data_IF_929959755707
#
_entry.id   IF_929959755707
#
_cell.length_a   1.000
_cell.length_b   1.000
_cell.length_c   1.000
_cell.angle_alpha   90.00
_cell.angle_beta   90.00
_cell.angle_gamma   90.00
#
_symmetry.space_group_name_H-M   'P 1'
#
loop_
_entity.id
_entity.type
_entity.pdbx_description
1 polymer ?
#
# COMPACT_ATOMS: atom_id res chain seq x y z
N UNK A 1 38.09 59.35 -60.09
CA UNK A 1 36.81 58.40 -60.37
C UNK A 1 37.29 57.37 -59.32
N UNK A 2 36.50 57.75 -58.47
CA UNK A 2 36.38 57.06 -57.00
C UNK A 2 35.03 56.18 -57.21
N UNK A 3 35.53 54.62 -56.83
CA UNK A 3 34.52 53.98 -56.56
C UNK A 3 34.00 53.65 -55.30
N UNK A 4 33.15 53.89 -54.86
CA UNK A 4 32.85 53.30 -53.22
C UNK A 4 31.80 51.48 -53.72
N UNK A 5 32.58 50.41 -52.89
CA UNK A 5 32.11 49.48 -52.63
C UNK A 5 31.26 49.12 -51.35
N UNK A 6 30.00 49.17 -51.09
CA UNK A 6 29.26 49.31 -50.13
C UNK A 6 28.92 47.82 -49.86
N UNK A 7 29.84 47.43 -48.86
CA UNK A 7 29.41 46.27 -47.88
C UNK A 7 28.37 46.04 -47.02
N UNK A 8 27.18 45.43 -48.01
CA UNK A 8 26.11 44.56 -46.98
C UNK A 8 26.84 43.56 -45.76
N UNK A 9 26.56 44.56 -44.73
CA UNK A 9 26.82 42.90 -43.54
C UNK A 9 25.01 42.43 -43.10
N UNK A 10 25.19 40.95 -43.79
CA UNK A 10 24.17 40.63 -43.60
C UNK A 10 23.91 39.71 -42.20
N UNK A 11 23.61 40.27 -41.11
CA UNK A 11 23.08 39.55 -39.71
C UNK A 11 21.88 38.63 -39.56
N UNK A 12 22.91 37.53 -39.75
CA UNK A 12 21.99 36.29 -39.90
C UNK A 12 21.37 36.00 -38.07
N UNK A 13 20.03 36.29 -38.03
CA UNK A 13 19.62 36.08 -36.26
C UNK A 13 18.89 34.79 -36.91
N UNK A 14 20.20 34.05 -35.41
CA UNK A 14 20.00 32.44 -35.63
C UNK A 14 18.37 32.12 -34.60
N UNK A 15 17.70 32.11 -34.79
CA UNK A 15 16.50 31.87 -34.07
C UNK A 15 16.89 30.43 -33.19
N UNK A 16 17.43 30.29 -32.15
CA UNK A 16 17.74 29.17 -31.28
C UNK A 16 16.17 28.95 -30.71
N UNK A 17 15.40 27.82 -31.43
CA UNK A 17 14.11 27.23 -31.26
C UNK A 17 15.27 26.69 -29.33
N UNK A 18 14.17 27.17 -28.67
CA UNK A 18 13.85 26.46 -27.46
C UNK A 18 13.41 25.07 -27.57
N UNK A 19 14.01 24.41 -27.52
CA UNK A 19 13.43 22.69 -27.57
C UNK A 19 12.76 23.09 -26.04
N UNK A 20 11.42 22.99 -25.90
CA UNK A 20 10.69 22.58 -24.57
C UNK A 20 11.34 21.34 -24.32
N UNK A 21 12.02 21.11 -22.91
CA UNK A 21 12.10 19.78 -22.50
C UNK A 21 10.68 19.25 -22.06
N UNK A 22 10.16 19.31 -22.76
CA UNK A 22 8.70 18.24 -22.45
C UNK A 22 9.59 16.81 -21.60
N UNK A 23 9.77 16.82 -20.74
CA UNK A 23 9.79 15.05 -20.35
C UNK A 23 8.75 14.63 -20.62
N UNK A 24 9.35 13.73 -21.39
CA UNK A 24 8.36 12.50 -22.18
C UNK A 24 7.58 11.94 -20.94
N UNK A 25 6.43 11.84 -20.90
CA UNK A 25 5.56 10.87 -20.37
C UNK A 25 5.44 9.69 -20.63
N UNK A 26 6.63 8.81 -19.68
CA UNK A 26 6.75 7.34 -19.62
C UNK A 26 5.45 6.75 -20.56
N UNK A 27 5.33 5.86 -21.47
CA UNK A 27 3.86 5.31 -21.67
C UNK A 27 4.49 3.75 -21.05
N UNK A 28 3.57 4.21 -19.74
CA UNK A 28 4.37 3.39 -18.55
C UNK A 28 3.48 1.48 -18.97
N UNK A 29 2.20 1.71 -19.52
CA UNK A 29 1.30 1.14 -20.39
C UNK A 29 2.15 0.23 -20.94
N UNK A 30 2.56 1.08 -22.07
CA UNK A 30 3.34 0.47 -23.42
C UNK A 30 4.49 -0.57 -23.11
N UNK A 31 5.05 0.17 -22.11
CA UNK A 31 6.75 -1.09 -21.32
C UNK A 31 5.99 -2.32 -21.06
N UNK A 32 4.80 -2.25 -20.27
CA UNK A 32 4.56 -3.27 -19.46
C UNK A 32 3.53 -4.12 -20.52
N UNK A 33 2.98 -3.82 -21.63
CA UNK A 33 2.37 -4.74 -22.19
C UNK A 33 3.39 -5.50 -23.64
N UNK A 34 4.48 -4.48 -23.65
CA UNK A 34 5.90 -4.31 -24.60
C UNK A 34 6.70 -6.12 -23.67
N UNK A 35 6.54 -5.66 -22.45
CA UNK A 35 7.71 -6.67 -21.45
C UNK A 35 6.24 -7.89 -21.73
N UNK A 36 5.18 -7.67 -21.86
CA UNK A 36 4.51 -9.23 -21.30
C UNK A 36 3.43 -9.46 -19.83
N UNK A 37 4.35 -8.71 -19.31
CA UNK A 37 4.57 -8.94 -17.73
C UNK A 37 4.38 -8.16 -16.88
N UNK A 38 3.58 -7.49 -16.16
CA UNK A 38 3.33 -6.66 -15.00
C UNK A 38 3.64 -7.03 -13.37
N UNK A 39 5.12 -6.33 -13.27
CA UNK A 39 5.85 -6.72 -12.15
C UNK A 39 4.88 -5.34 -10.42
N UNK A 40 4.73 -6.54 -9.77
CA UNK A 40 4.09 -5.98 -8.85
C UNK A 40 4.30 -6.11 -7.21
N UNK A 41 5.06 -5.00 -6.70
CA UNK A 41 5.59 -5.42 -4.98
C UNK A 41 4.33 -5.36 -4.30
N UNK A 42 4.45 -6.21 -3.06
CA UNK A 42 4.28 -6.50 -2.08
C UNK A 42 5.04 -7.38 -1.04
N UNK A 43 4.55 -7.07 0.27
CA UNK A 43 4.97 -7.17 1.20
C UNK A 43 5.15 -9.42 1.76
N UNK A 44 4.17 -9.44 1.30
CA UNK A 44 4.00 -10.96 1.40
C UNK A 44 3.48 -11.04 3.20
N UNK A 45 3.15 -10.33 3.79
CA UNK A 45 3.53 -10.80 5.29
C UNK A 45 1.78 -10.41 6.21
N UNK A 46 0.74 -9.89 5.34
CA UNK A 46 -0.11 -8.76 5.92
C UNK A 46 -1.51 -9.90 5.36
N UNK A 47 -2.01 -10.85 6.10
CA UNK A 47 -3.34 -11.66 6.03
C UNK A 47 -4.31 -10.67 6.10
N UNK A 48 -5.49 -10.87 5.43
CA UNK A 48 -5.73 -11.94 4.80
C UNK A 48 -5.22 -11.02 3.10
N UNK A 49 -4.85 -9.85 3.36
CA UNK A 49 -4.43 -8.91 2.24
C UNK A 49 -3.13 -9.45 1.16
N UNK A 50 -2.59 -9.72 1.56
CA UNK A 50 -0.95 -10.20 0.87
C UNK A 50 -0.52 -11.04 1.92
N UNK A 51 -0.32 -12.08 1.35
CA UNK A 51 0.61 -13.25 2.43
C UNK A 51 1.54 -14.33 1.29
N UNK A 52 2.97 -14.45 1.54
CA UNK A 52 3.54 -15.32 0.48
C UNK A 52 4.15 -16.45 1.51
N UNK A 53 3.53 -18.14 0.82
CA UNK A 53 3.29 -18.96 1.77
C UNK A 53 5.23 -19.63 1.40
N UNK A 54 5.81 -19.93 2.95
CA UNK A 54 7.15 -20.08 3.04
C UNK A 54 7.07 -20.98 2.44
N UNK A 55 6.47 -22.22 2.13
CA UNK A 55 7.07 -23.10 1.47
C UNK A 55 6.90 -23.41 0.23
N UNK A 56 6.32 -22.86 -0.29
CA UNK A 56 6.36 -22.93 -2.09
C UNK A 56 6.63 -21.24 -2.69
N UNK A 57 6.56 -20.13 -1.88
CA UNK A 57 6.87 -19.19 -2.69
C UNK A 57 5.69 -18.42 -2.90
N UNK A 58 4.60 -19.12 -2.91
CA UNK A 58 3.63 -18.78 -3.81
C UNK A 58 2.87 -17.64 -3.42
N UNK A 59 1.92 -16.19 -3.86
CA UNK A 59 1.34 -15.28 -3.05
C UNK A 59 -0.08 -15.68 -3.15
N UNK A 60 -0.46 -14.78 -1.74
CA UNK A 60 -2.31 -15.20 -2.15
C UNK A 60 -2.96 -14.09 -0.91
N UNK A 61 -3.82 -13.81 -1.26
CA UNK A 61 -4.76 -12.91 -0.82
C UNK A 61 -5.39 -11.56 -1.59
N UNK A 62 -6.43 -10.70 -1.12
CA UNK A 62 -7.55 -9.70 -1.45
C UNK A 62 -6.72 -9.15 -2.44
N UNK A 63 -5.56 -8.31 -2.27
CA UNK A 63 -4.83 -7.32 -2.90
C UNK A 63 -3.83 -8.46 -3.80
N UNK A 64 -3.56 -9.71 -3.67
CA UNK A 64 -3.23 -10.66 -4.73
C UNK A 64 -3.83 -11.04 -6.02
N UNK A 65 -5.54 -10.89 -5.33
CA UNK A 65 -6.39 -11.29 -6.70
C UNK A 65 -6.42 -9.76 -6.82
N UNK A 66 -6.51 -8.96 -6.51
CA UNK A 66 -6.88 -7.68 -7.24
C UNK A 66 -5.71 -6.80 -8.25
N UNK A 67 -4.84 -7.81 -7.91
CA UNK A 67 -3.52 -7.21 -8.94
C UNK A 67 -3.52 -8.36 -10.38
N UNK A 68 -3.78 -9.37 -9.87
CA UNK A 68 -4.23 -10.84 -11.23
C UNK A 68 -5.15 -10.15 -12.10
N UNK A 69 -6.42 -9.38 -11.49
CA UNK A 69 -7.57 -9.05 -11.91
C UNK A 69 -6.75 -7.08 -12.66
N UNK A 70 -5.96 -7.19 -12.47
CA UNK A 70 -5.84 -5.69 -13.50
C UNK A 70 -4.82 -6.11 -14.52
N UNK A 71 -4.13 -7.02 -13.86
CA UNK A 71 -2.66 -8.07 -15.20
C UNK A 71 -3.66 -8.61 -16.28
N UNK A 72 -4.27 -9.17 -15.35
CA UNK A 72 -5.91 -9.77 -16.68
C UNK A 72 -6.82 -8.87 -17.95
N UNK A 73 -6.59 -7.95 -17.10
CA UNK A 73 -7.58 -6.88 -18.10
C UNK A 73 -6.81 -6.15 -18.36
N UNK A 74 -5.21 -5.75 -18.82
CA UNK A 74 -4.32 -5.03 -19.27
C UNK A 74 -3.54 -6.28 -19.89
N UNK A 75 -4.08 -8.02 -20.39
CA UNK A 75 -3.65 -9.00 -21.04
C UNK A 75 -2.40 -8.84 -21.14
N UNK A 76 -2.09 -8.94 -19.30
CA UNK A 76 -0.38 -9.13 -19.23
C UNK A 76 -0.40 -10.29 -18.36
N UNK A 77 1.03 -11.04 -18.18
CA UNK A 77 1.06 -11.94 -16.77
C UNK A 77 1.21 -10.74 -15.75
N UNK A 78 0.82 -11.82 -14.53
CA UNK A 78 1.66 -10.74 -13.22
C UNK A 78 2.97 -11.44 -12.50
N UNK A 79 4.12 -11.13 -12.85
CA UNK A 79 5.22 -11.54 -11.15
C UNK A 79 5.38 -10.38 -9.99
N UNK A 80 4.95 -11.21 -8.99
CA UNK A 80 5.18 -11.04 -7.82
C UNK A 80 6.42 -10.45 -7.33
N UNK A 81 7.17 -9.04 -6.81
CA UNK A 81 8.44 -8.69 -6.43
C UNK A 81 8.15 -8.63 -4.87
N UNK A 82 9.01 -9.57 -4.10
CA UNK A 82 9.18 -8.90 -2.40
C UNK A 82 9.29 -7.31 -2.11
N UNK A 83 9.07 -6.86 -1.48
CA UNK A 83 9.34 -5.67 -0.47
C UNK A 83 8.73 -5.70 0.87
N UNK A 84 9.25 -4.73 1.72
CA UNK A 84 8.99 -5.05 2.75
C UNK A 84 8.65 -3.44 3.74
N UNK A 85 8.06 -3.35 4.42
CA UNK A 85 7.33 -2.09 5.33
C UNK A 85 8.26 -1.02 5.16
N UNK A 86 9.47 -1.14 5.95
CA UNK A 86 10.72 -0.29 6.13
C UNK A 86 11.17 0.24 4.63
N UNK A 87 11.27 -0.43 3.67
CA UNK A 87 11.71 -0.06 2.57
C UNK A 87 10.63 -0.10 1.10
N UNK A 88 9.43 0.22 1.55
CA UNK A 88 8.03 0.60 0.41
C UNK A 88 8.31 1.83 -0.30
N UNK A 89 8.86 2.88 0.59
CA UNK A 89 8.58 4.15 -0.21
C UNK A 89 9.76 3.70 -1.33
N UNK A 90 11.00 3.22 -0.63
CA UNK A 90 12.09 3.40 -1.76
C UNK A 90 12.24 2.81 -2.96
N UNK A 91 11.83 1.63 -2.53
CA UNK A 91 11.50 0.16 -3.68
C UNK A 91 10.40 0.79 -4.73
N UNK A 92 9.34 1.76 -4.47
CA UNK A 92 8.86 2.55 -5.27
C UNK A 92 9.02 3.68 -5.68
N UNK A 93 9.79 4.61 -5.39
CA UNK A 93 10.70 6.01 -5.74
C UNK A 93 12.04 5.41 -6.65
N UNK A 94 12.59 4.01 -6.39
CA UNK A 94 13.86 3.65 -7.49
C UNK A 94 13.80 3.70 -8.40
N UNK A 95 14.90 4.20 -9.34
CA UNK A 95 14.84 4.48 -10.21
C UNK A 95 16.31 3.56 -11.00
N UNK A 96 16.65 2.59 -11.94
CA UNK A 96 15.38 2.36 -12.00
C UNK A 96 14.01 1.65 -11.10
N UNK A 97 13.16 1.39 -11.74
CA UNK A 97 12.21 0.92 -11.15
C UNK A 97 12.18 -0.53 -10.53
N UNK A 98 11.96 -1.09 -9.35
CA UNK A 98 11.98 -2.22 -8.96
C UNK A 98 10.42 -3.10 -9.40
N UNK A 99 9.13 -2.37 -9.34
CA UNK A 99 7.99 -2.89 -10.22
C UNK A 99 7.14 -2.07 -10.28
N UNK A 100 6.07 -2.23 -10.88
CA UNK A 100 5.26 -0.85 -11.79
C UNK A 100 4.60 -0.59 -11.04
N UNK A 101 3.76 -1.08 -10.20
CA UNK A 101 3.38 -0.49 -8.66
C UNK A 101 3.50 -1.80 -7.29
N UNK A 102 3.14 -1.54 -5.81
CA UNK A 102 3.00 -1.57 -5.03
C UNK A 102 1.03 -2.19 -4.78
N UNK A 103 0.69 -3.57 -3.96
CA UNK A 103 -0.46 -3.53 -3.41
C UNK A 103 -0.56 -4.44 -2.15
N UNK A 104 -1.40 -4.33 -1.52
CA UNK A 104 -1.27 -5.59 -0.38
C UNK A 104 -1.51 -4.79 1.41
N UNK A 105 -2.80 -4.21 1.45
CA UNK A 105 -2.71 -3.30 2.45
C UNK A 105 -1.87 -2.08 2.66
N UNK A 106 -1.89 -1.31 1.44
CA UNK A 106 -1.19 0.02 1.21
C UNK A 106 -2.46 0.87 2.06
N UNK A 107 -2.56 1.73 2.45
CA UNK A 107 -3.30 2.83 3.31
C UNK A 107 -2.76 4.10 2.56
N UNK A 108 -4.25 4.76 1.86
CA UNK A 108 -4.17 6.12 1.10
C UNK A 108 -3.83 7.28 2.49
N UNK A 109 -2.99 7.84 2.11
CA UNK A 109 -2.40 9.09 3.28
C UNK A 109 -1.92 10.29 2.47
N UNK A 110 -2.19 11.38 2.81
CA UNK A 110 -1.55 12.63 2.34
C UNK A 110 0.00 12.77 2.07
N UNK A 111 0.70 11.77 2.76
CA UNK A 111 2.02 11.99 3.11
C UNK A 111 2.24 11.36 2.23
N UNK A 112 2.06 9.97 1.51
CA UNK A 112 1.95 9.21 0.28
C UNK A 112 1.82 9.48 -0.71
N UNK A 113 0.67 10.42 -0.84
CA UNK A 113 0.03 11.58 -1.61
C UNK A 113 1.49 12.57 -2.06
N UNK A 114 1.95 12.81 -1.46
CA UNK A 114 2.68 14.42 -1.59
C UNK A 114 4.20 13.36 -2.58
N UNK A 115 4.09 12.46 -2.21
CA UNK A 115 5.54 11.84 -3.02
C UNK A 115 6.10 11.09 -4.07
N UNK A 116 4.26 10.13 -4.23
CA UNK A 116 3.96 8.73 -4.73
C UNK A 116 2.47 9.29 -5.35
N UNK A 117 2.01 8.61 -6.33
CA UNK A 117 0.74 8.40 -7.00
C UNK A 117 0.05 7.41 -5.96
N UNK A 118 -1.08 7.31 -5.85
CA UNK A 118 -1.87 6.24 -5.11
C UNK A 118 -3.39 6.12 -5.76
N UNK A 119 -3.69 5.14 -5.90
CA UNK A 119 -5.05 4.70 -6.86
C UNK A 119 -6.01 5.22 -5.65
N UNK A 120 -7.47 5.24 -6.51
CA UNK A 120 -8.88 5.42 -5.84
C UNK A 120 -8.87 4.30 -4.55
N UNK A 121 -9.40 4.10 -3.56
CA UNK A 121 -9.70 3.20 -2.77
C UNK A 121 -10.48 2.02 -3.10
N UNK A 122 -10.29 0.61 -2.87
CA UNK A 122 -11.09 -0.09 -3.11
C UNK A 122 -11.34 -1.09 -2.10
N UNK A 123 -11.43 -1.06 -0.72
CA UNK A 123 -11.13 -1.54 0.36
C UNK A 123 -11.03 -0.36 1.44
N UNK A 124 -12.05 -0.32 2.40
CA UNK A 124 -12.05 0.77 3.89
C UNK A 124 -11.13 -0.23 5.11
N UNK A 125 -10.46 1.10 5.39
CA UNK A 125 -9.42 0.60 6.49
C UNK A 125 -9.33 1.76 7.71
N UNK A 126 -8.85 1.02 8.93
CA UNK A 126 -8.58 1.74 10.00
C UNK A 126 -7.91 1.52 11.09
N UNK A 127 -7.21 1.93 11.89
CA UNK A 127 -6.47 1.34 12.57
C UNK A 127 -7.15 0.60 14.28
N UNK A 128 -6.73 -0.33 14.85
CA UNK A 128 -7.70 -0.74 15.77
C UNK A 128 -6.46 -1.63 16.42
N UNK A 129 -7.42 -2.67 17.44
CA UNK A 129 -6.15 -3.58 18.37
C UNK A 129 -6.76 -4.80 18.06
N UNK A 130 -5.38 -5.80 18.31
CA UNK A 130 -6.17 -6.97 18.86
C UNK A 130 -5.60 -7.62 19.96
N UNK A 131 -5.97 -7.87 20.73
CA UNK A 131 -5.72 -8.57 21.81
C UNK A 131 -5.84 -9.94 22.90
N UNK A 132 -5.57 -10.35 23.84
CA UNK A 132 -6.17 -11.65 24.21
C UNK A 132 -8.03 -11.68 24.49
N UNK A 133 -8.64 -12.63 24.24
CA UNK A 133 -9.84 -12.48 24.11
C UNK A 133 -10.51 -12.62 25.97
N UNK A 134 -9.86 -12.97 26.02
CA UNK A 134 -9.98 -12.67 28.21
C UNK A 134 -10.06 -11.52 28.45
N UNK A 135 -9.02 -10.81 27.66
CA UNK A 135 -8.86 -9.17 28.56
C UNK A 135 -9.54 -8.45 27.16
N UNK A 136 -9.92 -8.51 26.18
CA UNK A 136 -11.28 -7.84 25.07
C UNK A 136 -11.66 -6.29 26.23
N UNK A 137 -12.42 -6.78 27.29
CA UNK A 137 -13.26 -6.03 28.12
C UNK A 137 -12.12 -4.98 28.60
N UNK A 138 -10.98 -5.25 28.62
CA UNK A 138 -10.14 -4.27 29.43
C UNK A 138 -9.99 -3.09 28.16
N UNK A 139 -9.59 -3.49 27.10
CA UNK A 139 -9.22 -2.51 25.80
C UNK A 139 -10.65 -1.94 25.31
N UNK A 140 -10.72 -0.57 25.35
CA UNK A 140 -12.10 -0.25 24.82
C UNK A 140 -11.65 1.35 24.20
N UNK A 141 -10.82 2.02 24.52
CA UNK A 141 -10.01 3.35 23.75
C UNK A 141 -8.30 2.85 24.34
N UNK A 142 -8.31 4.34 23.54
CA UNK A 142 -6.72 4.44 23.33
C UNK A 142 -6.41 4.40 24.67
N UNK A 143 -7.00 5.19 25.41
CA UNK A 143 -6.64 5.10 26.62
C UNK A 143 -6.16 4.51 27.69
N UNK A 144 -7.38 3.10 27.63
CA UNK A 144 -7.35 2.11 28.39
C UNK A 144 -5.55 0.96 27.62
N UNK A 145 -4.98 1.58 26.25
CA UNK A 145 -3.77 1.03 26.32
C UNK A 145 -2.52 1.91 26.36
N UNK A 146 -2.68 3.36 26.98
CA UNK A 146 -1.75 3.99 26.98
C UNK A 146 -1.44 4.37 28.42
N UNK A 147 -1.24 3.05 29.23
CA UNK A 147 -0.98 2.60 30.25
C UNK A 147 0.51 2.41 30.70
N UNK A 148 1.67 2.42 31.95
CA UNK A 148 2.82 1.96 32.15
C UNK A 148 2.78 1.00 31.75
N UNK A 149 2.04 -0.21 32.69
CA UNK A 149 1.90 -1.29 32.52
C UNK A 149 1.47 -2.31 31.06
N UNK A 150 1.05 -1.84 30.29
CA UNK A 150 0.64 -2.45 28.64
C UNK A 150 1.86 -2.24 27.79
N UNK A 151 1.76 -3.84 27.50
CA UNK A 151 3.05 -3.87 26.24
C UNK A 151 2.22 -3.97 25.09
N UNK A 152 2.51 -3.00 23.85
CA UNK A 152 2.21 -2.93 23.20
C UNK A 152 2.70 -3.05 21.83
N UNK A 153 2.83 -4.60 20.49
CA UNK A 153 3.57 -5.19 19.79
C UNK A 153 3.10 -4.87 18.44
N UNK A 154 3.81 -3.81 17.43
CA UNK A 154 3.96 -3.42 16.59
C UNK A 154 5.06 -4.10 15.31
N UNK A 155 4.75 -3.85 13.80
CA UNK A 155 5.64 -4.34 12.99
C UNK A 155 6.30 -2.92 12.71
N UNK A 156 7.80 -2.98 12.10
CA UNK A 156 8.72 -2.33 11.91
C UNK A 156 8.28 -1.24 10.47
N UNK A 157 8.59 -0.31 10.63
CA UNK A 157 8.61 0.79 9.65
C UNK A 157 6.83 0.96 8.32
N UNK A 158 5.79 0.62 9.47
CA UNK A 158 4.97 0.76 8.70
C UNK A 158 3.79 1.61 9.29
N UNK A 159 2.79 1.94 9.07
CA UNK A 159 1.80 3.00 9.50
C UNK A 159 1.25 2.69 11.18
N UNK A 160 1.60 1.26 11.42
CA UNK A 160 0.79 0.49 12.82
C UNK A 160 2.11 0.93 13.89
N UNK A 161 3.40 1.46 13.84
CA UNK A 161 4.17 1.82 14.56
C UNK A 161 4.22 3.22 14.34
N UNK A 162 4.19 3.84 13.28
CA UNK A 162 3.76 5.50 13.64
C UNK A 162 2.87 5.63 14.37
N UNK A 163 1.45 4.75 14.15
CA UNK A 163 0.18 5.34 14.79
C UNK A 163 0.56 4.97 16.62
N UNK A 164 1.40 3.90 16.71
CA UNK A 164 1.45 3.55 18.73
C UNK A 164 2.90 4.79 18.88
N UNK A 165 3.71 5.39 17.95
CA UNK A 165 4.24 6.25 18.34
C UNK A 165 4.02 7.54 18.71
N UNK A 166 3.05 7.90 17.97
CA UNK A 166 2.58 9.29 17.63
C UNK A 166 1.42 9.28 19.35
N UNK A 167 0.68 8.34 19.07
CA UNK A 167 -0.13 8.20 20.07
C UNK A 167 -0.46 7.65 21.37
N UNK A 168 0.64 6.85 21.59
CA UNK A 168 1.47 6.10 22.94
C UNK A 168 2.21 6.76 23.69
N UNK A 169 2.04 7.44 24.30
CA UNK A 169 3.49 7.77 25.57
C UNK A 169 3.87 7.23 26.70
N UNK A 170 2.99 6.49 27.28
CA UNK A 170 3.20 5.84 28.80
C UNK A 170 3.01 4.14 28.33
N UNK A 171 2.15 3.53 27.43
CA UNK A 171 2.34 2.37 27.15
C UNK A 171 4.13 2.08 26.54
N UNK A 172 4.57 0.63 26.74
CA UNK A 172 5.68 -0.07 26.50
C UNK A 172 5.49 -0.72 25.22
N UNK A 173 5.82 0.24 24.13
CA UNK A 173 5.96 -0.09 22.47
C UNK A 173 7.27 -1.65 21.92
N UNK A 174 7.06 -2.76 21.63
CA UNK A 174 7.76 -3.74 21.41
C UNK A 174 7.87 -3.47 19.43
N UNK A 175 8.80 -3.26 19.22
CA UNK A 175 8.74 -3.46 18.08
C UNK A 175 9.68 -5.50 17.39
N UNK A 176 8.30 -5.98 16.61
CA UNK A 176 8.91 -7.23 16.10
C UNK A 176 8.95 -7.83 14.82
N UNK A 177 9.92 -7.47 14.35
CA UNK A 177 10.59 -7.96 12.49
C UNK A 177 9.43 -8.56 11.57
N UNK A 178 8.82 -9.85 12.39
CA UNK A 178 7.70 -10.00 11.26
C UNK A 178 6.09 -9.95 12.15
N UNK A 179 5.76 -9.39 10.80
CA UNK A 179 4.02 -8.93 11.07
C UNK A 179 3.18 -10.21 11.67
N UNK A 180 3.56 -11.46 11.19
CA UNK A 180 2.81 -12.45 10.94
C UNK A 180 2.83 -13.11 11.85
N UNK A 181 3.57 -12.77 13.00
CA UNK A 181 3.98 -13.90 14.21
C UNK A 181 3.49 -12.72 15.23
N UNK A 182 3.21 -11.50 15.19
CA UNK A 182 2.54 -10.80 16.03
C UNK A 182 1.32 -11.39 17.08
N UNK A 183 0.27 -11.88 16.28
CA UNK A 183 -0.88 -12.53 16.99
C UNK A 183 -0.96 -13.91 17.58
N UNK A 184 0.63 -14.64 17.20
CA UNK A 184 0.43 -15.39 18.02
C UNK A 184 1.02 -14.74 19.66
N UNK A 185 2.45 -14.09 19.45
CA UNK A 185 2.80 -13.43 20.23
C UNK A 185 1.92 -13.12 21.74
N UNK A 186 1.22 -12.35 21.15
CA UNK A 186 -0.33 -11.63 21.90
C UNK A 186 -1.24 -13.06 22.35
N UNK A 187 -1.50 -14.33 22.13
CA UNK A 187 -2.18 -14.99 21.94
C UNK A 187 -1.30 -15.82 23.33
N UNK A 188 -0.46 -15.79 23.34
CA UNK A 188 1.19 -16.74 24.03
C UNK A 188 1.09 -15.71 25.68
N UNK A 189 0.84 -14.41 25.48
CA UNK A 189 1.00 -13.05 26.56
C UNK A 189 2.68 -12.66 26.77
N UNK A 190 3.08 -12.98 25.22
CA UNK A 190 4.41 -11.43 25.01
C UNK A 190 4.01 -10.39 24.92
N UNK A 191 3.14 -9.64 24.43
CA UNK A 191 2.57 -8.37 24.52
C UNK A 191 1.34 -8.79 25.05
N UNK A 192 0.93 -7.23 25.75
CA UNK A 192 -1.26 -7.42 25.98
C UNK A 192 -1.75 -6.69 24.54
N UNK A 193 -1.49 -5.77 23.30
CA UNK A 193 -1.68 -5.57 22.67
C UNK A 193 -0.99 -5.56 21.70
N UNK A 194 -1.82 -5.81 20.00
CA UNK A 194 -1.35 -5.23 18.53
C UNK A 194 -1.94 -4.41 18.43
N UNK A 195 -1.18 -3.38 17.97
CA UNK A 195 -1.93 -2.18 16.77
C UNK A 195 -1.97 -2.84 15.30
N UNK A 196 -3.10 -2.60 14.91
CA UNK A 196 -3.34 -3.60 13.49
C UNK A 196 -4.60 -2.70 12.96
N UNK A 197 -5.21 -3.17 11.97
CA UNK A 197 -6.37 -2.73 11.53
C UNK A 197 -7.57 -3.44 11.16
N UNK A 198 -8.57 -2.95 10.82
CA UNK A 198 -9.81 -3.39 10.89
C UNK A 198 -10.03 -4.25 9.47
N UNK A 199 -9.17 -4.41 8.55
CA UNK A 199 -9.04 -5.37 7.49
C UNK A 199 -8.10 -6.85 7.89
N UNK A 200 -7.34 -6.81 9.08
CA UNK A 200 -5.79 -7.81 9.26
C UNK A 200 -6.87 -8.45 10.53
N UNK A 201 -7.19 -7.84 11.81
CA UNK A 201 -7.40 -8.37 12.86
C UNK A 201 -8.97 -9.50 12.30
N UNK A 202 -9.78 -9.56 11.66
CA UNK A 202 -11.15 -10.77 12.08
C UNK A 202 -10.33 -11.87 10.93
N UNK A 203 -9.51 -11.47 10.05
CA UNK A 203 -8.61 -12.87 10.26
C UNK A 203 -8.46 -13.89 11.25
N UNK A 204 -7.28 -12.86 12.05
CA UNK A 204 -6.72 -13.55 13.36
C UNK A 204 -7.54 -13.91 14.52
N UNK A 205 -8.65 -13.27 14.41
CA UNK A 205 -9.86 -13.93 15.80
C UNK A 205 -10.68 -14.79 14.84
N UNK A 206 -10.68 -15.31 13.85
CA UNK A 206 -11.27 -16.32 13.30
C UNK A 206 -10.30 -17.72 13.16
N UNK A 207 -9.25 -17.59 13.29
CA UNK A 207 -8.00 -18.11 13.36
C UNK A 207 -7.74 -19.07 14.57
N UNK A 208 -7.27 -18.37 15.39
CA UNK A 208 -7.40 -18.26 16.85
C UNK A 208 -8.51 -17.74 18.11
N UNK A 209 -9.06 -18.60 18.25
CA UNK A 209 -10.36 -18.45 19.26
C UNK A 209 -9.77 -17.71 20.71
N UNK A 210 -8.15 -17.68 20.81
CA UNK A 210 -8.02 -16.76 21.89
C UNK A 210 -7.63 -15.23 21.79
N UNK A 211 -7.62 -15.26 20.98
CA UNK A 211 -7.74 -13.68 20.40
C UNK A 211 -9.22 -12.53 20.26
N UNK A 212 -8.97 -11.63 20.16
CA UNK A 212 -10.34 -10.36 20.07
C UNK A 212 -9.86 -9.54 19.47
N UNK A 213 -10.57 -8.55 18.62
CA UNK A 213 -10.45 -7.25 18.41
C UNK A 213 -11.79 -6.17 18.91
N UNK A 214 -11.89 -5.74 19.81
CA UNK A 214 -12.64 -5.41 20.85
C UNK A 214 -13.41 -3.58 19.85
N UNK A 215 -12.19 -3.67 19.31
CA UNK A 215 -12.44 -1.88 18.36
C UNK A 215 -12.87 -2.22 17.15
N UNK A 216 -13.10 -3.18 16.69
CA UNK A 216 -13.88 -3.25 14.95
C UNK A 216 -14.67 -2.60 14.44
N UNK A 217 -16.13 -2.19 15.17
CA UNK A 217 -16.90 -0.93 15.10
C UNK A 217 -16.38 0.39 15.41
N UNK A 218 -15.40 0.33 15.92
CA UNK A 218 -14.79 2.12 16.70
C UNK A 218 -13.47 2.29 16.36
N UNK A 219 -13.20 1.75 15.15
CA UNK A 219 -11.43 2.17 14.82
C UNK A 219 -10.80 3.34 15.40
N UNK A 220 -9.77 3.52 15.72
CA UNK A 220 -9.37 4.88 15.73
C UNK A 220 -9.07 5.56 14.94
N UNK A 221 -9.09 4.95 13.71
CA UNK A 221 -8.94 5.93 12.11
C UNK A 221 -9.44 5.24 11.45
N UNK A 222 -9.89 6.53 10.28
CA UNK A 222 -10.62 6.07 8.62
C UNK A 222 -9.86 6.14 7.79
N UNK A 223 -9.97 5.48 7.18
CA UNK A 223 -9.35 5.67 5.56
C UNK A 223 -9.62 4.35 4.27
N UNK A 224 -8.74 3.93 3.41
CA UNK A 224 -8.83 3.24 2.55
C UNK A 224 -7.79 2.64 2.33
N UNK A 225 -7.98 1.80 1.35
CA UNK A 225 -6.39 0.51 1.02
C UNK A 225 -6.51 1.08 -0.49
N UNK A 226 -5.61 1.47 -1.34
CA UNK A 226 -5.25 2.23 -2.80
C UNK A 226 -4.02 1.29 -2.98
N UNK A 227 -3.48 1.35 -4.32
CA UNK A 227 -2.40 0.75 -5.51
C UNK A 227 -1.80 2.10 -5.28
N UNK A 228 -0.48 1.85 -5.42
CA UNK A 228 1.06 2.47 -5.04
C UNK A 228 2.01 2.70 -6.41
N UNK A 229 2.35 3.91 -6.85
CA UNK A 229 2.96 3.79 -7.76
C UNK A 229 3.97 5.08 -7.57
N UNK A 230 4.82 5.29 -8.62
CA UNK A 230 5.71 6.33 -8.60
C UNK A 230 4.97 7.42 -9.77
N UNK A 231 5.96 8.41 -8.52
CA UNK A 231 5.30 9.77 -9.87
C UNK A 231 5.97 9.69 -11.17
N UNK A 232 4.97 10.49 -12.48
CA UNK A 232 5.38 9.76 -13.70
C UNK A 232 4.39 8.84 -14.32
N UNK A 233 3.69 8.09 -13.84
CA UNK A 233 3.11 6.90 -13.86
C UNK A 233 1.28 7.27 -14.38
N UNK A 234 0.55 8.70 -14.46
CA UNK A 234 -0.12 8.43 -15.03
C UNK A 234 -1.17 8.10 -15.44
N UNK A 235 -0.33 7.75 -16.47
CA UNK A 235 -1.61 6.38 -17.66
C UNK A 235 -1.97 5.43 -16.69
N UNK A 236 -0.43 4.87 -16.04
CA UNK A 236 -0.75 3.79 -15.28
C UNK A 236 -2.02 4.06 -14.46
N UNK A 237 -1.80 4.62 -13.15
CA UNK A 237 -2.92 5.54 -12.46
C UNK A 237 -4.31 5.34 -12.92
N UNK A 238 -4.49 6.14 -14.52
CA UNK A 238 -5.45 6.16 -14.66
C UNK A 238 -5.92 4.53 -15.25
N UNK A 239 -5.71 3.51 -15.40
CA UNK A 239 -5.90 2.48 -16.37
C UNK A 239 -6.20 2.12 -14.76
N UNK A 240 -5.64 1.48 -13.71
CA UNK A 240 -5.52 1.49 -12.53
C UNK A 240 -7.30 1.52 -11.72
N UNK A 241 -7.33 2.77 -11.59
CA UNK A 241 -8.14 3.76 -11.53
C UNK A 241 -9.66 2.81 -12.28
N UNK A 242 -9.56 3.31 -13.52
CA UNK A 242 -10.85 2.86 -14.52
C UNK A 242 -11.10 0.67 -14.02
N UNK A 243 -10.10 -0.10 -14.10
CA UNK A 243 -10.33 -1.44 -13.71
C UNK A 243 -10.94 -1.32 -12.03
N UNK A 244 -10.50 -1.04 -11.04
CA UNK A 244 -10.99 -0.56 -9.74
C UNK A 244 -12.81 -0.30 -9.93
N UNK A 245 -13.00 0.56 -10.57
CA UNK A 245 -14.55 1.03 -10.84
C UNK A 245 -14.88 -0.16 -11.42
N UNK A 246 -14.82 -0.40 -12.50
CA UNK A 246 -14.90 -1.57 -13.34
C UNK A 246 -15.44 -3.00 -12.07
N UNK A 247 -14.74 -3.41 -11.62
CA UNK A 247 -14.95 -4.08 -10.60
C UNK A 247 -15.57 -3.71 -9.28
N UNK A 248 -15.75 -2.64 -9.11
CA UNK A 248 -16.74 -1.99 -8.27
C UNK A 248 -18.20 -2.30 -8.82
N UNK A 249 -18.62 -2.19 -9.73
CA UNK A 249 -19.91 -1.99 -10.73
C UNK A 249 -20.47 -3.32 -11.27
N UNK A 250 -19.28 -4.15 -11.63
CA UNK A 250 -19.26 -5.51 -11.79
C UNK A 250 -19.67 -6.20 -11.00
N UNK A 251 -19.53 -5.96 -9.61
CA UNK A 251 -19.36 -6.66 -8.66
C UNK A 251 -18.32 -7.80 -8.28
N UNK A 252 -17.04 -7.68 -9.44
CA UNK A 252 -16.11 -8.60 -8.85
C UNK A 252 -15.30 -8.05 -7.62
N UNK A 253 -15.32 -6.88 -7.55
CA UNK A 253 -14.38 -6.15 -5.75
C UNK A 253 -15.72 -6.74 -4.65
N UNK A 254 -16.71 -7.21 -4.97
CA UNK A 254 -17.74 -7.20 -4.07
C UNK A 254 -17.73 -9.26 -3.57
N UNK A 255 -17.41 -9.82 -4.91
CA UNK A 255 -17.20 -11.41 -4.61
C UNK A 255 -15.76 -11.48 -3.88
N UNK A 256 -14.75 -10.47 -4.10
CA UNK A 256 -13.33 -10.29 -3.57
C UNK A 256 -13.44 -10.15 -1.73
N UNK A 257 -14.59 -9.00 -1.89
CA UNK A 257 -14.35 -9.15 0.02
C UNK A 257 -15.04 -9.74 0.68
N UNK A 258 -16.06 -10.84 -0.07
CA UNK A 258 -16.97 -11.89 0.12
C UNK A 258 -16.21 -12.83 0.64
N UNK A 259 -15.01 -13.50 -0.05
CA UNK A 259 -14.25 -14.40 -0.15
C UNK A 259 -13.18 -14.43 0.48
N UNK A 260 -12.96 -13.16 1.09
CA UNK A 260 -11.90 -13.00 2.26
C UNK A 260 -12.47 -12.75 3.82
N UNK A 261 -14.03 -12.60 3.76
CA UNK A 261 -14.63 -12.13 5.08
C UNK A 261 -14.54 -10.36 5.10
N UNK A 262 -14.09 -9.75 4.40
CA UNK A 262 -13.86 -8.17 4.53
C UNK A 262 -15.15 -7.15 4.41
N UNK A 263 -15.59 -6.16 4.86
CA UNK A 263 -16.53 -5.32 4.39
C UNK A 263 -16.47 -4.44 3.25
N UNK A 264 -17.47 -4.82 2.71
CA UNK A 264 -17.83 -4.10 1.24
C UNK A 264 -18.50 -2.81 2.09
N UNK A 265 -18.14 -1.64 0.95
CA UNK A 265 -18.56 -0.66 1.70
C UNK A 265 -18.69 0.42 0.64
N UNK A 266 -18.80 -0.16 -0.41
CA UNK A 266 -18.90 1.02 -1.83
C UNK A 266 -20.22 0.25 -2.62
#
# INVERSE_FOLDING_TARGET
MLSVILMLCGMAVSLACSEDDKTTEQDTIAAIVKRGTMLVGTTGDYRPLSYQEPSTGEYWGFGIEVAQEIARQTGVRVTFVKTSWPTLTSDVTANPPTFDFAIGGITITDARKEIMLISDGYLANGKTILCRAAEAARYQSLADIDQPEVRVMVNPGGLNEKFANDNLTHATIIVHQKNEEIPQLIAEGKADVMITEITEAPYYIKVDSRLAAPLLDKPFTHGEIGVLMRKGQEDLLQLVNNIIREMKSDGTLRRLHDKYGLVYAY
#
